data_IF_427484940090
#
_entry.id   IF_427484940090
#
_cell.length_a   1.000
_cell.length_b   1.000
_cell.length_c   1.000
_cell.angle_alpha   90.00
_cell.angle_beta   90.00
_cell.angle_gamma   90.00
#
_symmetry.space_group_name_H-M   'P 1'
#
loop_
_entity.id
_entity.type
_entity.pdbx_description
1 polymer ?
#
# COMPACT_ATOMS: atom_id res chain seq x y z
N UNK A 1 -11.94 -32.52 16.61
CA UNK A 1 -12.92 -31.79 17.41
C UNK A 1 -12.68 -30.61 17.41
N UNK A 2 -13.62 -30.04 17.30
CA UNK A 2 -14.05 -28.40 17.01
C UNK A 2 -13.99 -27.67 17.88
N UNK A 3 -13.41 -26.40 17.92
CA UNK A 3 -12.86 -25.39 19.16
C UNK A 3 -13.90 -23.74 18.75
N UNK A 4 -13.99 -23.82 19.47
CA UNK A 4 -14.90 -22.08 18.88
C UNK A 4 -13.87 -21.08 18.18
N UNK A 5 -14.47 -20.62 17.69
CA UNK A 5 -12.86 -19.69 16.40
C UNK A 5 -12.87 -18.48 17.71
N UNK A 6 -14.19 -17.43 18.29
CA UNK A 6 -13.84 -17.10 19.17
C UNK A 6 -13.15 -16.98 20.71
N UNK A 7 -13.28 -18.07 21.16
CA UNK A 7 -13.00 -18.00 22.14
C UNK A 7 -12.32 -19.47 22.91
N UNK A 8 -11.78 -20.22 22.16
CA UNK A 8 -11.07 -21.64 22.11
C UNK A 8 -11.66 -22.77 23.02
N UNK A 9 -13.42 -22.44 23.35
CA UNK A 9 -13.54 -23.68 24.34
C UNK A 9 -14.38 -24.90 23.40
N UNK A 10 -14.04 -25.88 23.46
CA UNK A 10 -14.58 -26.64 23.01
C UNK A 10 -15.55 -27.14 22.50
N UNK A 11 -16.10 -27.52 21.43
CA UNK A 11 -17.43 -27.18 20.99
C UNK A 11 -18.10 -29.18 21.02
N UNK A 12 -19.27 -29.15 21.27
CA UNK A 12 -19.86 -30.37 21.38
C UNK A 12 -20.81 -30.56 19.81
N UNK A 13 -20.67 -31.46 19.21
CA UNK A 13 -21.33 -31.98 17.66
C UNK A 13 -22.31 -31.11 17.02
N UNK A 14 -23.13 -30.25 17.99
CA UNK A 14 -24.70 -30.19 17.55
C UNK A 14 -25.11 -28.67 18.36
N UNK A 15 -24.11 -27.97 19.05
CA UNK A 15 -24.62 -26.36 19.49
C UNK A 15 -24.38 -25.39 18.64
N UNK A 16 -25.51 -24.93 18.83
CA UNK A 16 -25.77 -24.08 17.57
C UNK A 16 -24.84 -22.55 18.42
N UNK A 17 -24.78 -22.50 19.92
CA UNK A 17 -24.29 -20.79 20.41
C UNK A 17 -23.11 -21.86 21.37
N UNK A 18 -21.75 -21.06 21.23
CA UNK A 18 -20.69 -21.60 22.13
C UNK A 18 -20.86 -21.43 23.56
N UNK A 19 -21.10 -22.16 24.45
CA UNK A 19 -21.85 -22.51 26.12
C UNK A 19 -20.80 -21.48 26.70
N UNK A 20 -19.49 -21.08 26.38
CA UNK A 20 -18.83 -20.00 26.97
C UNK A 20 -18.64 -18.37 26.64
N UNK A 21 -19.55 -18.45 25.57
CA UNK A 21 -19.05 -16.83 24.97
C UNK A 21 -20.24 -16.50 23.98
N UNK A 22 -20.96 -17.29 23.64
CA UNK A 22 -22.55 -17.17 23.08
C UNK A 22 -22.34 -16.84 21.38
N UNK A 23 -21.20 -17.10 21.14
CA UNK A 23 -20.47 -17.14 19.44
C UNK A 23 -21.28 -18.30 19.01
N UNK A 24 -22.23 -17.26 17.98
CA UNK A 24 -23.47 -18.69 16.64
C UNK A 24 -22.09 -19.17 15.99
N UNK A 25 -22.07 -20.90 16.06
CA UNK A 25 -21.77 -21.65 15.28
C UNK A 25 -22.06 -22.28 14.55
N UNK A 26 -23.75 -21.99 13.59
CA UNK A 26 -23.96 -22.37 12.64
C UNK A 26 -24.00 -21.58 11.27
N UNK A 27 -23.09 -20.42 11.59
CA UNK A 27 -22.66 -19.61 10.38
C UNK A 27 -21.44 -20.21 9.46
N UNK A 28 -21.33 -21.37 9.79
CA UNK A 28 -20.62 -22.14 8.53
C UNK A 28 -20.49 -23.64 8.76
N UNK A 29 -21.62 -24.48 8.96
CA UNK A 29 -22.24 -25.52 8.88
C UNK A 29 -22.83 -25.50 7.60
N UNK A 30 -22.92 -24.51 6.80
CA UNK A 30 -24.10 -25.30 5.52
C UNK A 30 -22.93 -24.64 4.16
N UNK A 31 -21.65 -24.79 4.46
CA UNK A 31 -20.70 -25.00 3.25
C UNK A 31 -20.18 -25.99 3.42
N UNK A 32 -19.78 -26.85 2.87
CA UNK A 32 -19.89 -28.65 2.63
C UNK A 32 -19.83 -28.13 1.03
N UNK A 33 -19.87 -27.17 0.56
CA UNK A 33 -19.14 -27.02 -1.19
C UNK A 33 -17.82 -27.65 -1.30
N UNK A 34 -18.08 -28.99 -1.87
CA UNK A 34 -17.13 -29.45 -2.46
C UNK A 34 -17.24 -28.97 -4.02
N UNK A 35 -16.35 -27.72 -3.71
CA UNK A 35 -15.79 -26.73 -4.65
C UNK A 35 -14.84 -27.02 -5.94
N UNK A 36 -15.10 -27.59 -6.63
CA UNK A 36 -14.39 -27.73 -7.78
C UNK A 36 -13.90 -26.75 -8.15
N UNK A 37 -12.45 -26.40 -7.61
CA UNK A 37 -11.66 -25.72 -8.48
C UNK A 37 -11.27 -25.76 -9.51
N UNK A 38 -12.04 -25.35 -10.65
CA UNK A 38 -11.48 -24.95 -12.36
C UNK A 38 -10.68 -23.53 -12.36
N UNK A 39 -9.13 -23.72 -11.59
CA UNK A 39 -8.67 -22.90 -12.03
C UNK A 39 -8.80 -21.84 -13.70
N UNK A 40 -9.41 -21.10 -13.55
CA UNK A 40 -9.52 -20.29 -14.63
C UNK A 40 -8.02 -19.71 -14.74
N UNK A 41 -7.74 -20.69 -16.13
CA UNK A 41 -5.88 -20.29 -16.52
C UNK A 41 -6.53 -18.63 -17.32
N UNK A 42 -5.69 -17.56 -16.56
CA UNK A 42 -5.55 -16.57 -17.18
C UNK A 42 -4.28 -16.53 -18.54
N UNK A 43 -5.08 -16.94 -19.58
CA UNK A 43 -4.66 -16.69 -20.62
C UNK A 43 -3.77 -15.28 -21.27
N UNK A 44 -2.24 -15.31 -20.67
CA UNK A 44 -1.50 -14.05 -20.93
C UNK A 44 -1.29 -13.53 -22.54
N UNK A 45 -2.24 -12.31 -22.69
CA UNK A 45 -2.58 -12.05 -24.07
C UNK A 45 -0.96 -12.17 -24.74
N UNK A 46 -0.61 -12.63 -25.85
CA UNK A 46 0.55 -12.50 -26.47
C UNK A 46 0.72 -11.67 -27.70
N UNK A 47 -0.80 -10.84 -27.89
CA UNK A 47 -1.19 -9.99 -28.78
C UNK A 47 -0.27 -8.99 -28.85
N UNK A 48 0.48 -8.11 -27.62
CA UNK A 48 1.52 -6.80 -27.52
C UNK A 48 2.84 -7.60 -27.79
N UNK A 49 3.22 -8.44 -27.70
CA UNK A 49 4.73 -9.00 -28.12
C UNK A 49 4.90 -8.55 -29.53
N UNK A 50 3.59 -9.43 -30.37
CA UNK A 50 3.45 -9.82 -32.10
C UNK A 50 3.38 -8.10 -32.52
N UNK A 51 2.56 -7.31 -32.13
CA UNK A 51 2.72 -5.94 -32.37
C UNK A 51 4.53 -5.30 -32.30
N UNK A 52 5.04 -5.40 -31.28
CA UNK A 52 6.40 -4.90 -31.23
C UNK A 52 7.66 -5.41 -31.55
N UNK A 53 7.10 -6.33 -31.47
CA UNK A 53 7.61 -7.48 -33.08
C UNK A 53 7.87 -6.85 -34.11
N UNK A 54 6.59 -7.02 -34.78
CA UNK A 54 6.52 -6.34 -36.22
C UNK A 54 6.83 -4.86 -36.51
N UNK A 55 6.76 -3.92 -35.43
CA UNK A 55 7.40 -2.93 -35.54
C UNK A 55 8.89 -3.12 -35.57
N UNK A 56 9.62 -3.47 -34.76
CA UNK A 56 10.49 -3.96 -34.84
C UNK A 56 11.53 -4.39 -36.48
N UNK A 57 10.62 -5.64 -36.82
CA UNK A 57 11.55 -5.99 -38.01
C UNK A 57 11.18 -4.89 -39.19
N UNK A 58 10.26 -4.37 -39.02
CA UNK A 58 9.85 -3.24 -40.19
C UNK A 58 10.64 -2.10 -39.86
N UNK A 59 11.64 -1.89 -38.60
CA UNK A 59 12.77 -0.62 -38.37
C UNK A 59 13.93 -1.08 -39.16
N UNK A 60 14.07 -2.94 -38.97
CA UNK A 60 15.25 -3.43 -39.40
C UNK A 60 15.17 -3.57 -41.09
N UNK A 61 14.04 -3.51 -41.44
CA UNK A 61 14.27 -4.06 -43.24
C UNK A 61 14.26 -2.63 -43.59
N UNK A 62 13.65 -1.23 -43.23
CA UNK A 62 14.13 0.02 -43.22
C UNK A 62 15.89 0.42 -43.06
N UNK A 63 16.00 0.04 -42.25
CA UNK A 63 17.41 0.37 -41.86
C UNK A 63 18.31 -0.19 -43.08
N UNK A 64 18.11 -1.84 -43.22
CA UNK A 64 18.82 -2.22 -44.30
C UNK A 64 19.06 -2.02 -45.79
N UNK A 65 17.44 -1.83 -46.12
CA UNK A 65 17.32 -0.61 -47.40
C UNK A 65 17.83 0.48 -47.52
N UNK A 66 17.84 1.04 -46.81
CA UNK A 66 18.49 2.38 -46.78
C UNK A 66 20.27 2.32 -46.96
N UNK A 67 20.56 1.44 -45.87
CA UNK A 67 21.65 0.75 -46.22
C UNK A 67 22.65 0.50 -47.83
N UNK A 68 21.63 -0.35 -47.71
CA UNK A 68 21.50 -1.16 -49.38
C UNK A 68 21.85 0.08 -50.28
N UNK A 69 21.09 1.22 -50.21
CA UNK A 69 21.08 2.12 -51.71
C UNK A 69 22.04 2.99 -51.56
N UNK A 70 22.58 3.41 -49.80
CA UNK A 70 23.36 4.63 -49.59
C UNK A 70 24.80 3.74 -49.58
N UNK A 71 24.94 2.52 -49.32
CA UNK A 71 26.69 2.06 -48.93
C UNK A 71 26.94 1.21 -50.41
N UNK A 72 25.88 0.25 -50.95
CA UNK A 72 26.40 -0.80 -51.80
C UNK A 72 25.64 -0.66 -53.30
N UNK A 73 25.19 0.85 -53.55
CA UNK A 73 25.21 1.33 -55.05
C UNK A 73 25.71 2.01 -54.72
N UNK A 74 27.21 2.28 -55.43
CA UNK A 74 27.97 3.10 -55.99
C UNK A 74 28.51 1.99 -57.11
N UNK A 75 28.06 2.50 -58.32
CA UNK A 75 28.53 1.81 -59.24
C UNK A 75 27.91 1.55 -60.82
N UNK A 76 27.62 3.02 -61.43
CA UNK A 76 28.08 3.27 -62.74
C UNK A 76 28.03 4.90 -63.20
N UNK A 77 29.09 5.25 -63.85
CA UNK A 77 29.66 6.44 -64.34
C UNK A 77 28.67 7.80 -64.59
N UNK A 78 28.96 9.09 -64.77
CA UNK A 78 30.00 9.39 -65.49
C UNK A 78 29.79 10.98 -65.59
N UNK A 79 30.85 11.35 -65.22
CA UNK A 79 31.76 12.74 -65.31
C UNK A 79 31.03 13.91 -65.66
N UNK A 80 31.93 15.04 -65.23
CA UNK A 80 32.23 16.61 -65.64
C UNK A 80 31.04 17.55 -65.45
N UNK A 81 31.41 19.26 -64.79
CA UNK A 81 32.13 19.94 -65.44
C UNK A 81 31.39 21.70 -64.17
N UNK A 82 32.16 21.94 -63.89
CA UNK A 82 32.08 23.51 -63.25
C UNK A 82 31.12 24.43 -62.43
N UNK A 83 31.10 24.89 -62.26
CA UNK A 83 32.48 25.70 -61.13
C UNK A 83 31.99 27.31 -60.58
N UNK A 84 32.79 27.43 -58.96
CA UNK A 84 33.03 28.78 -58.58
C UNK A 84 31.64 29.10 -57.24
N UNK A 85 32.22 29.07 -56.38
CA UNK A 85 32.40 30.37 -54.87
C UNK A 85 31.68 32.03 -55.46
N UNK A 86 31.73 31.95 -54.42
CA UNK A 86 31.73 32.93 -53.76
C UNK A 86 30.61 34.39 -53.42
N UNK A 87 30.87 34.45 -52.14
CA UNK A 87 30.66 35.16 -50.76
C UNK A 87 30.64 36.55 -50.78
N UNK A 88 29.57 37.46 -50.47
CA UNK A 88 30.20 38.36 -49.83
C UNK A 88 28.98 39.58 -49.05
N UNK A 89 29.03 39.49 -47.88
CA UNK A 89 28.63 40.88 -46.65
C UNK A 89 27.36 41.70 -46.92
N UNK A 90 26.59 42.09 -46.15
CA UNK A 90 26.83 42.76 -44.92
C UNK A 90 26.27 43.07 -43.86
N UNK A 91 26.06 43.50 -42.67
CA UNK A 91 25.56 44.75 -42.06
C UNK A 91 24.30 44.64 -41.32
N UNK A 92 23.59 45.16 -40.66
CA UNK A 92 24.38 46.26 -39.57
C UNK A 92 23.81 45.58 -38.02
N UNK A 93 24.39 46.71 -36.98
CA UNK A 93 23.67 47.56 -36.35
C UNK A 93 22.08 47.28 -35.16
N UNK A 94 22.11 47.40 -34.03
CA UNK A 94 22.81 47.82 -32.57
C UNK A 94 21.81 48.19 -31.86
N UNK A 95 22.28 47.74 -30.72
CA UNK A 95 22.03 49.09 -29.27
C UNK A 95 20.58 48.98 -28.98
N UNK A 96 20.55 48.99 -27.25
CA UNK A 96 20.96 49.26 -26.04
C UNK A 96 20.79 49.20 -24.46
N UNK A 97 21.52 49.13 -24.14
CA UNK A 97 20.91 48.79 -22.27
C UNK A 97 20.12 49.94 -21.73
N UNK A 98 19.36 49.88 -20.50
CA UNK A 98 19.72 49.18 -19.50
C UNK A 98 19.40 50.35 -18.08
N UNK A 99 19.56 49.51 -17.12
CA UNK A 99 19.72 50.10 -15.46
C UNK A 99 18.43 50.15 -14.10
N UNK A 100 18.77 50.17 -13.40
CA UNK A 100 18.73 50.06 -11.96
C UNK A 100 17.76 50.98 -11.39
N UNK A 101 17.15 50.31 -9.86
CA UNK A 101 17.63 51.13 -8.61
C UNK A 101 16.66 50.61 -7.52
N UNK A 102 17.49 49.70 -6.46
CA UNK A 102 17.76 49.55 -5.53
C UNK A 102 16.54 49.96 -4.31
N UNK A 103 16.30 48.69 -3.71
CA UNK A 103 16.10 48.63 -2.34
C UNK A 103 15.60 49.57 -1.21
N UNK A 104 15.46 49.08 0.28
CA UNK A 104 14.22 48.05 0.72
C UNK A 104 13.77 48.40 2.21
N UNK A 105 12.80 47.73 2.72
CA UNK A 105 12.72 48.21 4.40
C UNK A 105 11.14 47.68 4.54
N UNK A 106 10.25 46.55 5.24
CA UNK A 106 10.51 46.19 6.55
C UNK A 106 9.36 46.15 7.46
N UNK A 107 8.62 46.08 8.40
CA UNK A 107 8.05 45.45 9.73
C UNK A 107 6.12 45.61 9.65
N UNK A 108 5.89 44.65 10.07
CA UNK A 108 5.05 43.70 10.94
C UNK A 108 3.74 44.41 10.92
N UNK A 109 2.79 43.12 11.06
CA UNK A 109 2.62 42.26 12.44
C UNK A 109 2.06 42.55 13.61
N UNK A 110 0.63 42.08 13.52
CA UNK A 110 -0.34 41.74 14.65
C UNK A 110 -2.00 41.76 14.33
N UNK A 111 -2.76 41.14 15.37
CA UNK A 111 -2.76 39.72 15.96
C UNK A 111 -4.56 39.59 16.25
N UNK A 112 -4.96 38.58 16.08
CA UNK A 112 -6.01 38.04 16.68
C UNK A 112 -7.55 39.20 17.15
N UNK A 113 -8.72 38.94 17.29
CA UNK A 113 -9.20 37.67 17.90
C UNK A 113 -10.64 37.41 17.49
N UNK A 114 -11.06 36.06 17.74
CA UNK A 114 -12.53 35.19 17.83
C UNK A 114 -14.03 36.19 16.99
N UNK A 115 -14.82 34.73 16.53
CA UNK A 115 -16.03 34.92 17.13
C UNK A 115 -16.17 33.66 16.59
N UNK A 116 -17.35 32.68 17.25
CA UNK A 116 -18.24 31.68 17.01
C UNK A 116 -19.11 31.65 16.65
N UNK A 117 -19.35 31.20 15.52
CA UNK A 117 -20.85 30.62 15.29
C UNK A 117 -20.81 29.45 14.49
N UNK A 118 -21.52 28.49 15.30
CA UNK A 118 -22.43 27.27 14.34
C UNK A 118 -23.08 27.70 13.08
N UNK A 119 -22.60 26.55 12.41
CA UNK A 119 -23.54 26.91 11.14
C UNK A 119 -23.28 25.71 9.98
N UNK A 120 -23.68 24.46 10.45
CA UNK A 120 -23.70 23.19 10.01
C UNK A 120 -23.70 23.12 8.65
N UNK A 121 -22.57 22.95 8.20
CA UNK A 121 -22.70 22.38 6.05
C UNK A 121 -21.69 21.97 6.29
N UNK A 122 -21.74 20.09 5.89
CA UNK A 122 -20.82 19.55 5.26
C UNK A 122 -19.54 19.30 4.99
N UNK A 123 -19.05 18.89 5.46
CA UNK A 123 -17.33 18.51 5.67
C UNK A 123 -16.90 17.39 5.82
N UNK A 124 -17.30 15.99 5.53
CA UNK A 124 -16.86 14.85 6.39
C UNK A 124 -15.31 14.73 5.41
N UNK A 125 -13.98 15.54 5.80
CA UNK A 125 -13.14 15.05 5.55
C UNK A 125 -12.43 14.60 6.26
N UNK A 126 -12.61 13.31 6.39
CA UNK A 126 -12.55 11.61 6.44
C UNK A 126 -10.98 12.11 6.85
N UNK A 127 -10.37 11.92 7.65
CA UNK A 127 -8.88 11.76 8.54
C UNK A 127 -8.34 10.41 8.77
N UNK A 128 -7.64 9.91 7.69
CA UNK A 128 -7.17 8.67 8.00
C UNK A 128 -6.46 8.42 9.34
N UNK A 129 -6.58 7.51 10.05
CA UNK A 129 -5.92 7.82 11.64
C UNK A 129 -4.91 7.77 11.76
N UNK A 130 -4.24 8.80 12.60
CA UNK A 130 -2.67 8.51 12.72
C UNK A 130 -2.70 8.14 14.49
N UNK A 131 -2.04 6.98 14.39
CA UNK A 131 -1.71 5.89 15.51
C UNK A 131 -0.45 5.81 16.45
N UNK A 132 0.21 6.50 17.23
CA UNK A 132 1.28 6.75 17.93
C UNK A 132 1.36 5.44 18.75
N UNK A 133 2.30 4.68 18.04
CA UNK A 133 2.69 2.95 18.62
C UNK A 133 3.27 3.01 20.01
N UNK A 134 3.85 4.10 20.33
CA UNK A 134 5.10 4.55 21.38
C UNK A 134 3.86 5.37 22.40
N UNK A 135 2.90 5.65 22.62
CA UNK A 135 1.77 6.07 23.26
C UNK A 135 1.55 5.22 24.38
N UNK A 136 0.95 5.99 25.63
CA UNK A 136 0.58 4.78 26.78
C UNK A 136 -1.23 4.53 26.28
N UNK A 137 -1.81 5.03 25.00
CA UNK A 137 -2.85 4.96 24.50
C UNK A 137 -2.71 3.36 23.79
N UNK A 138 -1.78 3.70 22.97
CA UNK A 138 -1.67 2.49 22.06
C UNK A 138 -1.66 1.08 22.69
N UNK A 139 -0.36 1.40 24.00
CA UNK A 139 -0.24 0.20 24.57
C UNK A 139 -1.27 -0.51 25.54
N UNK A 140 -2.31 0.27 25.67
CA UNK A 140 -3.80 -0.06 26.51
C UNK A 140 -4.92 -0.38 25.42
N UNK A 141 -4.68 0.19 24.30
CA UNK A 141 -6.05 -0.23 23.10
C UNK A 141 -5.70 -1.14 22.31
N UNK A 142 -4.43 -1.38 22.20
CA UNK A 142 -4.04 -2.16 21.33
C UNK A 142 -3.13 -3.65 21.93
N UNK A 143 -2.01 -2.82 22.22
CA UNK A 143 -1.13 -4.21 23.15
C UNK A 143 -1.61 -4.97 23.85
N UNK A 144 -2.45 -4.51 24.93
CA UNK A 144 -2.85 -5.05 25.76
C UNK A 144 -4.46 -5.69 25.67
N UNK A 145 -4.92 -5.74 24.83
CA UNK A 145 -6.57 -5.75 24.00
C UNK A 145 -6.71 -6.33 22.96
N UNK A 146 -7.58 -7.60 22.81
CA UNK A 146 -7.72 -8.51 21.50
C UNK A 146 -8.63 -7.66 20.86
N UNK A 147 -8.03 -7.44 19.58
CA UNK A 147 -8.37 -6.34 18.48
C UNK A 147 -8.45 -6.97 17.31
N UNK A 148 -8.42 -8.65 16.95
CA UNK A 148 -8.71 -9.08 16.15
C UNK A 148 -10.21 -8.81 15.03
N UNK A 149 -11.23 -9.19 15.75
CA UNK A 149 -12.53 -8.52 15.44
C UNK A 149 -12.76 -7.20 14.83
N UNK A 150 -11.99 -6.23 15.95
CA UNK A 150 -12.13 -4.93 15.19
C UNK A 150 -11.45 -3.83 16.17
N UNK A 151 -10.80 -2.50 15.23
CA UNK A 151 -9.53 -1.82 16.07
C UNK A 151 -10.11 -0.56 15.36
N UNK A 152 -10.18 0.42 15.59
CA UNK A 152 -10.72 2.11 15.16
C UNK A 152 -11.77 1.80 14.21
N UNK A 153 -12.69 1.51 14.90
CA UNK A 153 -14.07 1.59 14.11
C UNK A 153 -14.22 0.33 13.13
N UNK A 154 -13.11 -0.29 12.94
CA UNK A 154 -13.43 -0.93 11.29
C UNK A 154 -13.62 -2.38 12.26
N UNK A 155 -14.30 -3.43 11.31
CA UNK A 155 -14.20 -4.50 12.15
C UNK A 155 -14.48 -5.30 10.87
N UNK A 156 -14.51 -7.31 11.36
CA UNK A 156 -14.23 -8.05 9.61
C UNK A 156 -15.41 -8.14 9.75
N UNK A 157 -15.00 -8.27 8.07
CA UNK A 157 -16.08 -8.49 7.04
C UNK A 157 -16.88 -7.28 6.79
N UNK A 158 -16.64 -6.06 7.21
CA UNK A 158 -16.83 -4.29 6.55
C UNK A 158 -16.51 -4.46 5.14
N UNK A 159 -17.01 -3.67 4.46
CA UNK A 159 -16.59 -3.67 2.90
C UNK A 159 -15.57 -2.69 2.58
N UNK A 160 -14.53 -2.58 1.64
CA UNK A 160 -13.82 -1.99 1.56
C UNK A 160 -14.06 -0.56 1.17
N UNK A 161 -15.35 -0.28 0.64
CA UNK A 161 -16.58 0.97 0.17
C UNK A 161 -16.59 1.49 1.95
N UNK A 162 -16.77 1.16 2.79
CA UNK A 162 -17.51 1.27 3.93
C UNK A 162 -15.98 1.84 5.29
N UNK A 163 -14.60 1.03 4.63
CA UNK A 163 -13.81 1.60 5.27
C UNK A 163 -13.60 3.05 4.48
N UNK A 164 -13.33 3.03 2.92
CA UNK A 164 -12.66 4.38 2.24
C UNK A 164 -13.81 5.50 2.84
N UNK A 165 -15.29 5.29 2.44
CA UNK A 165 -15.94 5.76 3.31
C UNK A 165 -15.78 6.73 4.53
N UNK A 166 -14.91 6.56 5.59
CA UNK A 166 -14.17 6.57 7.17
C UNK A 166 -12.93 7.16 6.79
N UNK A 167 -12.01 6.69 5.98
CA UNK A 167 -10.90 7.11 6.19
C UNK A 167 -10.02 7.69 5.04
N UNK A 168 -11.38 7.79 3.83
CA UNK A 168 -10.77 7.95 2.14
C UNK A 168 -10.30 6.93 1.54
N UNK A 169 -9.65 7.22 0.38
CA UNK A 169 -8.95 5.83 -0.64
C UNK A 169 -7.40 6.23 -0.22
N UNK A 170 -6.94 5.14 -0.28
CA UNK A 170 -5.57 5.06 0.13
C UNK A 170 -4.69 4.08 -1.07
N UNK A 171 -3.76 4.16 -1.59
CA UNK A 171 -2.86 3.31 -2.52
C UNK A 171 -1.80 2.77 -1.98
N UNK A 172 -1.22 2.88 -0.66
CA UNK A 172 -0.39 2.63 0.10
C UNK A 172 -0.87 1.42 0.24
N UNK A 173 0.18 0.24 0.65
CA UNK A 173 0.13 -1.06 0.71
C UNK A 173 1.27 -1.53 1.46
N UNK A 174 1.29 -2.41 2.32
CA UNK A 174 2.76 -3.57 2.83
C UNK A 174 1.91 -5.28 2.37
N UNK A 175 3.18 -5.77 1.78
CA UNK A 175 3.05 -7.10 1.29
C UNK A 175 3.86 -7.90 2.53
N UNK A 176 3.90 -8.79 3.37
CA UNK A 176 4.66 -9.69 4.29
C UNK A 176 4.97 -10.19 3.39
N UNK A 177 6.13 -10.70 3.68
CA UNK A 177 6.62 -12.18 2.86
C UNK A 177 5.98 -13.39 3.50
N UNK A 178 5.93 -14.25 2.82
CA UNK A 178 5.04 -15.46 2.99
C UNK A 178 3.40 -15.59 3.07
N UNK A 179 3.02 -14.68 2.94
CA UNK A 179 1.64 -14.17 2.63
C UNK A 179 0.99 -13.31 1.27
N UNK A 180 0.21 -14.22 0.72
CA UNK A 180 -0.42 -14.65 -0.89
C UNK A 180 -1.46 -12.78 -0.99
N UNK A 181 -1.73 -12.20 0.31
CA UNK A 181 -2.52 -10.57 0.00
C UNK A 181 -1.65 -9.63 0.67
N UNK A 182 -2.02 -8.16 0.57
CA UNK A 182 -1.49 -7.30 1.07
C UNK A 182 -2.16 -6.50 2.10
N UNK A 183 -2.03 -5.99 2.73
CA UNK A 183 -2.44 -4.83 3.57
C UNK A 183 -2.72 -3.41 3.15
N UNK A 184 -3.94 -3.05 3.17
CA UNK A 184 -4.18 -1.33 2.25
C UNK A 184 -3.84 -0.70 3.69
N UNK A 185 -3.07 0.49 3.43
CA UNK A 185 -2.81 1.50 4.80
C UNK A 185 -3.55 2.84 4.59
N UNK A 186 -4.72 2.95 5.64
CA UNK A 186 -5.03 4.26 5.89
C UNK A 186 -4.64 4.94 6.73
N UNK A 187 -3.68 5.50 6.76
CA UNK A 187 -3.12 6.78 7.92
C UNK A 187 -1.78 5.65 8.31
N UNK A 188 -2.17 5.17 9.49
CA UNK A 188 -1.60 4.22 10.06
C UNK A 188 -2.22 2.64 10.32
N UNK A 189 -3.35 2.91 9.78
CA UNK A 189 -4.13 1.56 10.13
C UNK A 189 -3.57 0.49 9.24
N UNK A 190 -3.30 -0.84 9.17
CA UNK A 190 -3.41 -1.50 7.86
C UNK A 190 -4.48 -2.69 7.84
N UNK A 191 -5.16 -3.00 6.75
CA UNK A 191 -6.20 -3.43 6.32
C UNK A 191 -6.19 -4.68 5.34
N UNK A 192 -6.62 -6.03 5.85
CA UNK A 192 -6.20 -6.46 4.87
C UNK A 192 -7.60 -7.24 4.35
N UNK A 193 -7.88 -7.52 3.16
CA UNK A 193 -9.18 -7.92 2.30
C UNK A 193 -9.36 -8.77 1.80
N UNK A 194 -10.15 -9.52 1.99
CA UNK A 194 -10.61 -10.98 1.04
C UNK A 194 -12.28 -10.93 0.55
N UNK A 195 -11.54 -11.83 -0.83
CA UNK A 195 -13.11 -12.30 -1.81
C UNK A 195 -14.07 -12.82 -1.14
N UNK A 196 -15.47 -12.10 -0.13
CA UNK A 196 -16.77 -13.55 -0.69
C UNK A 196 -17.50 -12.77 -1.89
N UNK A 197 -17.61 -13.76 -2.45
CA UNK A 197 -18.46 -13.94 -3.63
C UNK A 197 -17.93 -12.43 -4.45
N UNK A 198 -18.57 -11.69 -4.75
CA UNK A 198 -17.66 -10.29 -5.76
C UNK A 198 -17.33 -9.08 -5.13
N UNK A 199 -17.61 -9.21 -3.44
CA UNK A 199 -17.22 -8.21 -2.72
C UNK A 199 -15.75 -8.23 -1.76
N UNK A 200 -14.73 -7.22 -1.80
CA UNK A 200 -13.89 -6.93 -0.92
C UNK A 200 -14.18 -6.68 0.43
N UNK A 201 -14.45 -7.43 1.29
CA UNK A 201 -14.39 -7.85 2.46
C UNK A 201 -12.90 -7.67 3.67
N UNK A 202 -13.12 -6.79 4.73
CA UNK A 202 -11.92 -6.98 5.85
C UNK A 202 -11.74 -8.29 6.36
N UNK A 203 -10.86 -8.33 6.29
CA UNK A 203 -10.30 -9.86 6.55
C UNK A 203 -9.38 -9.80 7.95
N UNK A 204 -8.55 -8.81 7.66
CA UNK A 204 -7.37 -8.80 9.17
C UNK A 204 -7.26 -7.35 9.55
N UNK A 205 -6.82 -6.99 10.33
CA UNK A 205 -6.69 -5.69 11.05
C UNK A 205 -5.03 -5.43 11.40
N UNK A 206 -4.94 -4.30 11.30
CA UNK A 206 -3.21 -4.56 12.03
C UNK A 206 -3.09 -2.81 12.26
N UNK A 207 -1.71 -2.31 12.45
CA UNK A 207 -1.50 -1.12 12.68
C UNK A 207 -0.29 -0.60 12.24
N UNK A 208 0.38 -0.21 10.84
CA UNK A 208 1.22 0.19 10.11
C UNK A 208 2.03 1.92 10.48
N UNK A 209 2.90 1.82 11.63
CA UNK A 209 3.10 2.91 12.23
C UNK A 209 4.34 3.55 11.01
N UNK A 210 4.45 4.80 10.85
CA UNK A 210 5.13 5.86 9.86
C UNK A 210 6.81 5.74 10.82
N UNK A 211 7.64 5.57 10.81
CA UNK A 211 9.01 5.96 10.65
C UNK A 211 9.10 5.66 12.29
N UNK A 212 8.45 4.16 12.63
CA UNK A 212 9.37 3.76 13.92
C UNK A 212 10.29 2.84 14.12
N UNK A 213 11.32 3.50 14.27
CA UNK A 213 12.39 2.23 14.06
C UNK A 213 12.35 0.70 15.02
N UNK A 214 12.81 -0.13 15.01
CA UNK A 214 13.09 -1.36 15.38
C UNK A 214 13.08 -1.79 16.44
N UNK A 215 14.70 -0.72 16.58
CA UNK A 215 15.24 -0.81 18.59
C UNK A 215 14.37 0.20 19.30
N UNK A 216 14.31 1.18 18.72
CA UNK A 216 12.82 1.87 20.04
C UNK A 216 11.93 1.83 20.14
N UNK A 217 11.60 0.73 19.05
CA UNK A 217 10.15 -0.35 19.55
C UNK A 217 10.53 -1.10 21.30
N UNK A 218 11.58 -1.81 20.67
CA UNK A 218 11.77 -2.82 21.48
C UNK A 218 12.32 -2.26 22.74
N UNK A 219 13.10 -0.66 22.81
CA UNK A 219 13.38 -0.14 23.93
C UNK A 219 11.44 -0.27 24.90
N UNK A 220 10.93 0.44 24.25
CA UNK A 220 9.62 0.78 24.59
C UNK A 220 8.94 -0.04 25.10
N UNK A 221 9.01 -2.15 24.52
CA UNK A 221 8.21 -3.15 24.58
C UNK A 221 9.19 -3.68 24.85
N UNK A 222 10.42 -4.31 26.07
CA UNK A 222 11.47 -5.01 26.16
C UNK A 222 11.02 -6.89 26.32
N UNK A 223 9.67 -6.70 26.63
CA UNK A 223 9.55 -7.86 26.70
C UNK A 223 8.89 -9.30 25.81
N UNK A 224 9.34 -9.37 25.05
CA UNK A 224 8.90 -9.98 23.73
C UNK A 224 9.54 -11.39 24.34
N UNK A 225 8.35 -12.37 23.42
CA UNK A 225 8.83 -13.97 24.11
C UNK A 225 9.56 -14.55 22.99
N UNK A 226 9.28 -14.31 21.90
CA UNK A 226 10.12 -14.62 20.12
C UNK A 226 10.51 -13.72 19.42
N UNK A 227 11.94 -14.39 19.37
CA UNK A 227 11.88 -13.58 17.62
C UNK A 227 12.43 -14.36 16.62
N UNK A 228 12.13 -15.02 15.58
CA UNK A 228 11.87 -15.43 14.86
C UNK A 228 13.40 -15.23 13.69
N UNK A 229 14.51 -14.57 14.05
CA UNK A 229 15.69 -14.34 13.44
C UNK A 229 15.02 -13.53 12.07
N UNK A 230 13.56 -13.62 11.29
CA UNK A 230 13.29 -12.74 10.32
C UNK A 230 12.48 -11.91 10.21
N UNK A 231 12.71 -10.80 10.97
CA UNK A 231 12.42 -9.52 11.77
C UNK A 231 10.99 -9.41 11.85
N UNK A 232 10.60 -10.24 12.79
CA UNK A 232 9.48 -10.59 13.59
C UNK A 232 9.61 -10.92 15.08
N UNK A 233 8.72 -10.07 15.98
CA UNK A 233 8.56 -10.42 17.89
C UNK A 233 7.39 -10.74 17.79
N UNK A 234 7.20 -11.52 18.66
CA UNK A 234 5.42 -11.51 18.99
C UNK A 234 6.04 -11.45 20.81
N UNK A 235 5.22 -10.57 21.27
CA UNK A 235 4.91 -9.97 23.07
C UNK A 235 3.15 -10.57 23.05
N UNK A 236 3.75 -11.38 23.99
CA UNK A 236 2.57 -12.25 25.00
C UNK A 236 2.92 -11.84 26.82
N UNK A 237 2.92 -10.49 26.69
CA UNK A 237 3.07 -10.05 28.26
C UNK A 237 2.21 -10.86 28.76
N UNK A 238 0.42 -10.85 28.77
CA UNK A 238 -0.45 -11.10 29.47
C UNK A 238 -1.23 -12.75 28.92
N UNK A 239 0.11 -13.79 29.47
CA UNK A 239 -0.52 -15.24 28.89
C UNK A 239 -2.09 -15.49 29.37
N UNK A 240 -2.30 -16.24 28.47
CA UNK A 240 -3.78 -17.29 28.35
C UNK A 240 -5.30 -16.15 28.33
N UNK A 241 -4.69 -15.01 27.86
CA UNK A 241 -5.65 -14.30 27.45
C UNK A 241 -6.49 -14.05 25.67
N UNK A 242 -6.08 -15.34 25.41
CA UNK A 242 -6.48 -15.47 23.70
C UNK A 242 -5.40 -15.35 22.56
N UNK A 243 -5.03 -13.92 23.08
CA UNK A 243 -4.17 -13.44 21.86
C UNK A 243 -2.38 -12.96 21.96
N UNK A 244 -1.98 -12.64 21.05
CA UNK A 244 -0.27 -12.21 21.25
C UNK A 244 -0.48 -10.81 20.16
N UNK A 245 0.36 -10.29 20.02
CA UNK A 245 0.84 -8.87 19.53
C UNK A 245 2.07 -9.25 18.62
N UNK A 246 1.68 -9.41 17.50
CA UNK A 246 3.20 -10.08 16.08
C UNK A 246 3.86 -8.71 15.67
N UNK A 247 4.69 -8.46 15.96
CA UNK A 247 5.50 -7.50 15.43
C UNK A 247 6.04 -7.95 14.15
N UNK A 248 6.27 -7.23 13.28
CA UNK A 248 6.69 -7.44 11.53
C UNK A 248 7.50 -6.11 11.37
N UNK A 249 9.13 -6.45 10.90
CA UNK A 249 10.02 -5.10 11.05
C UNK A 249 10.31 -5.73 9.57
N UNK A 250 10.58 -4.42 8.78
CA UNK A 250 11.04 -4.07 7.54
C UNK A 250 12.26 -3.14 7.39
N UNK A 251 13.41 -3.62 7.18
CA UNK A 251 14.40 -3.11 7.45
C UNK A 251 14.50 -1.90 8.18
N UNK A 252 14.92 -2.40 9.15
CA UNK A 252 14.87 -1.92 10.81
C UNK A 252 13.96 -1.04 11.26
N UNK A 253 12.91 -0.82 10.39
CA UNK A 253 11.51 0.01 10.91
C UNK A 253 10.52 -0.77 11.12
N UNK A 254 9.63 -0.67 12.11
CA UNK A 254 8.09 -1.11 12.35
C UNK A 254 7.46 -1.04 11.31
N UNK A 255 6.79 -2.08 10.32
CA UNK A 255 6.01 -2.21 9.06
C UNK A 255 4.64 -2.81 9.57
N UNK A 256 4.47 -3.21 10.35
CA UNK A 256 2.95 -4.20 10.53
C UNK A 256 3.20 -4.61 11.99
N UNK A 257 2.15 -4.37 12.74
CA UNK A 257 1.76 -4.43 14.21
C UNK A 257 -0.05 -5.41 14.11
N UNK A 258 0.24 -6.34 14.27
CA UNK A 258 -1.41 -7.54 14.52
C UNK A 258 -1.36 -7.69 15.72
N UNK A 259 -2.37 -8.15 16.01
CA UNK A 259 -2.98 -9.33 17.52
C UNK A 259 -3.50 -10.74 16.69
N UNK A 260 -2.78 -11.13 17.28
CA UNK A 260 -3.24 -12.86 16.15
C UNK A 260 -3.93 -13.60 17.75
N UNK A 261 -4.31 -14.85 17.18
CA UNK A 261 -4.63 -15.88 18.11
C UNK A 261 -3.38 -16.28 18.87
N UNK A 262 -3.77 -16.33 20.48
CA UNK A 262 -2.16 -17.15 21.26
C UNK A 262 -1.78 -18.54 20.53
N UNK A 263 -0.87 -18.63 20.76
CA UNK A 263 -0.07 -19.81 20.00
C UNK A 263 -0.54 -20.36 18.59
N UNK A 264 -0.50 -18.84 17.97
CA UNK A 264 -0.75 -19.19 16.09
C UNK A 264 0.32 -19.80 15.14
N UNK A 265 1.93 -19.66 16.25
CA UNK A 265 2.85 -20.50 15.76
C UNK A 265 3.73 -21.46 16.44
#
# INVERSE_FOLDING_TARGET
MNFCPRCGNKITKEQRFCSKCGNDLHVFEDDSIESQYEIAERKSSIWPFILVGLVVIGIIVSCCFAYYHFFLKEGEQTEQTTTTTAHVKKDKETTDDGKVSNDPIKAEKQKAKQSEDEKDKDATHSQAPKIDVMSEDFHKSFMQKDTRDSYMGIKLGMTRAEVEKRYGSSNRVFHKTGMDYLYTIYGNLAVAYELKGNTEVVREIGVSPSNVDEQTFISKYSDYDKNNDAGSYIYNTVKNNGFEILVTTKNGEIALIQCIPENHY
#
